data_IF_679975208093
#
_entry.id   IF_679975208093
#
_cell.length_a   1.000
_cell.length_b   1.000
_cell.length_c   1.000
_cell.angle_alpha   90.00
_cell.angle_beta   90.00
_cell.angle_gamma   90.00
#
_symmetry.space_group_name_H-M   'P 1'
#
loop_
_entity.id
_entity.type
_entity.pdbx_description
1 polymer ?
#
# COMPACT_ATOMS: atom_id res chain seq x y z
N UNK A 1 -19.91 -19.79 19.25
CA UNK A 1 -19.80 -20.70 18.67
C UNK A 1 -19.97 -20.60 17.02
N UNK A 2 -20.51 -19.59 16.32
CA UNK A 2 -20.78 -19.69 15.27
C UNK A 2 -18.77 -18.60 14.80
N UNK A 3 -18.48 -18.13 15.47
CA UNK A 3 -17.10 -17.48 14.91
C UNK A 3 -16.00 -18.34 14.47
N UNK A 4 -15.75 -19.16 15.42
CA UNK A 4 -14.81 -20.50 14.97
C UNK A 4 -15.21 -21.26 13.79
N UNK A 5 -16.42 -21.34 13.42
CA UNK A 5 -16.75 -21.41 12.03
C UNK A 5 -16.67 -21.03 11.17
N UNK A 6 -16.55 -19.43 10.96
CA UNK A 6 -16.60 -18.40 9.87
C UNK A 6 -15.21 -18.69 8.92
N UNK A 7 -13.81 -19.08 9.99
CA UNK A 7 -12.24 -18.54 9.05
C UNK A 7 -12.60 -20.07 8.23
N UNK A 8 -12.62 -21.10 9.02
CA UNK A 8 -12.74 -22.56 7.89
C UNK A 8 -13.79 -22.39 7.19
N UNK A 9 -15.25 -21.96 7.10
CA UNK A 9 -15.82 -21.75 6.04
C UNK A 9 -15.39 -20.52 4.46
N UNK A 10 -14.61 -19.46 5.16
CA UNK A 10 -13.88 -18.72 4.09
C UNK A 10 -13.16 -19.70 3.54
N UNK A 11 -12.04 -20.35 3.67
CA UNK A 11 -10.99 -20.79 3.09
C UNK A 11 -11.72 -21.85 2.20
N UNK A 12 -12.44 -22.81 3.35
CA UNK A 12 -13.34 -23.49 1.70
C UNK A 12 -14.15 -22.97 0.60
N UNK A 13 -15.05 -22.32 1.01
CA UNK A 13 -15.14 -21.16 -0.17
C UNK A 13 -14.09 -20.78 -1.40
N UNK A 14 -13.13 -20.22 -0.76
CA UNK A 14 -12.08 -19.87 -1.29
C UNK A 14 -11.07 -20.93 -2.54
N UNK A 15 -11.18 -21.93 -1.62
CA UNK A 15 -10.84 -23.41 -2.15
C UNK A 15 -11.52 -24.15 -3.55
N UNK A 16 -12.89 -24.35 -3.24
CA UNK A 16 -14.10 -24.60 -4.16
C UNK A 16 -14.44 -23.48 -5.21
N UNK A 17 -13.67 -22.00 -4.81
CA UNK A 17 -14.06 -21.01 -5.96
C UNK A 17 -13.25 -21.16 -7.49
N UNK A 18 -14.59 -21.09 -8.54
CA UNK A 18 -13.88 -21.06 -9.93
C UNK A 18 -12.80 -20.00 -10.39
N UNK A 19 -11.77 -20.11 -10.26
CA UNK A 19 -10.50 -18.74 -10.84
C UNK A 19 -10.73 -18.14 -11.52
N UNK A 20 -12.03 -17.63 -12.45
CA UNK A 20 -12.54 -16.95 -12.93
C UNK A 20 -13.53 -16.00 -12.43
N UNK A 21 -13.92 -16.34 -11.14
CA UNK A 21 -14.25 -15.34 -9.99
C UNK A 21 -13.29 -14.62 -9.53
N UNK A 22 -12.20 -13.72 -9.91
CA UNK A 22 -11.63 -12.85 -9.75
C UNK A 22 -12.06 -11.86 -8.53
N UNK A 23 -12.82 -11.30 -8.66
CA UNK A 23 -13.37 -10.62 -7.48
C UNK A 23 -13.53 -11.06 -6.10
N UNK A 24 -14.39 -12.12 -6.16
CA UNK A 24 -14.95 -13.00 -5.23
C UNK A 24 -13.99 -13.66 -4.91
N UNK A 25 -12.62 -13.99 -5.38
CA UNK A 25 -11.83 -14.68 -5.03
C UNK A 25 -10.67 -14.10 -3.86
N UNK A 26 -10.76 -12.37 -4.80
CA UNK A 26 -10.03 -11.51 -4.01
C UNK A 26 -10.59 -10.71 -2.56
N UNK A 27 -12.15 -10.77 -2.63
CA UNK A 27 -12.71 -10.09 -1.64
C UNK A 27 -12.88 -11.20 -0.47
N UNK A 28 -12.62 -12.21 -0.57
CA UNK A 28 -12.55 -14.02 0.61
C UNK A 28 -10.77 -13.86 0.73
N UNK A 29 -9.64 -13.74 0.22
CA UNK A 29 -8.65 -13.14 0.77
C UNK A 29 -9.08 -11.94 1.75
N UNK A 30 -8.78 -11.12 1.31
CA UNK A 30 -9.57 -9.43 1.93
C UNK A 30 -10.01 -10.15 3.00
N UNK A 31 -10.86 -11.02 3.38
CA UNK A 31 -11.48 -11.03 4.50
C UNK A 31 -10.89 -12.18 5.82
N UNK A 32 -10.08 -13.17 5.00
CA UNK A 32 -9.66 -13.67 5.67
C UNK A 32 -8.25 -13.29 6.18
N UNK A 33 -7.42 -12.51 5.35
CA UNK A 33 -6.14 -11.45 6.49
C UNK A 33 -6.76 -10.39 7.44
N UNK A 34 -7.81 -10.13 7.30
CA UNK A 34 -8.70 -9.46 8.58
C UNK A 34 -8.53 -10.24 9.51
N UNK A 35 -8.81 -11.92 9.41
CA UNK A 35 -9.14 -12.58 10.58
C UNK A 35 -7.36 -13.13 11.31
N UNK A 36 -6.70 -13.37 10.24
CA UNK A 36 -5.05 -13.28 10.69
C UNK A 36 -4.31 -12.54 10.80
N UNK A 37 -4.61 -11.23 10.49
CA UNK A 37 -3.83 -9.99 11.11
C UNK A 37 -4.69 -9.11 12.12
N UNK A 38 -5.76 -10.31 12.61
CA UNK A 38 -6.32 -9.28 13.95
C UNK A 38 -5.17 -9.50 15.03
N UNK A 39 -4.38 -8.92 14.68
CA UNK A 39 -4.02 -7.75 16.08
C UNK A 39 -4.25 -6.72 16.38
N UNK A 40 -5.73 -6.93 16.52
CA UNK A 40 -6.65 -6.01 16.64
C UNK A 40 -5.92 -4.91 17.28
N UNK A 41 -5.45 -3.65 16.91
CA UNK A 41 -5.15 -2.47 17.68
C UNK A 41 -5.30 -1.32 16.30
N UNK A 42 -6.11 -0.55 16.18
CA UNK A 42 -6.15 0.73 15.57
C UNK A 42 -4.78 1.28 15.24
N UNK A 43 -4.14 1.14 14.47
CA UNK A 43 -2.79 1.11 13.48
C UNK A 43 -2.79 3.05 13.55
N UNK A 44 -4.54 3.26 13.07
CA UNK A 44 -4.49 4.50 12.44
C UNK A 44 -4.72 5.29 13.85
N UNK A 45 -4.68 4.95 15.03
CA UNK A 45 -4.36 6.18 15.96
C UNK A 45 -3.08 5.77 16.71
N UNK A 46 -2.45 4.55 16.81
CA UNK A 46 -0.81 4.79 17.29
C UNK A 46 0.25 5.45 16.44
N UNK A 47 -0.14 5.23 14.73
CA UNK A 47 0.62 5.64 13.71
C UNK A 47 0.71 6.94 13.73
N UNK A 48 -0.49 7.87 14.32
CA UNK A 48 -0.58 9.29 13.95
C UNK A 48 0.37 10.28 14.49
N UNK A 49 1.16 9.80 15.65
CA UNK A 49 1.49 10.59 16.88
C UNK A 49 3.46 9.89 16.44
N UNK A 50 4.20 10.79 16.33
CA UNK A 50 5.76 10.33 16.17
C UNK A 50 6.23 10.63 17.99
N UNK A 51 7.02 9.58 18.11
CA UNK A 51 7.53 9.47 19.40
C UNK A 51 9.00 10.27 18.75
N UNK A 52 9.73 11.83 19.00
CA UNK A 52 10.52 11.95 18.45
C UNK A 52 12.00 11.72 19.18
N UNK A 53 11.72 11.48 20.51
CA UNK A 53 12.97 10.80 21.80
C UNK A 53 13.16 9.55 21.06
N UNK A 54 13.03 8.17 21.27
CA UNK A 54 13.38 7.25 20.46
C UNK A 54 13.94 7.16 18.91
N UNK A 55 13.60 7.96 17.96
CA UNK A 55 14.29 7.92 16.67
C UNK A 55 14.23 6.57 15.69
N UNK A 56 12.45 5.97 15.78
CA UNK A 56 12.43 5.28 14.99
C UNK A 56 12.15 5.40 13.70
N UNK A 57 12.72 4.68 12.72
CA UNK A 57 11.79 4.74 11.23
C UNK A 57 10.87 5.11 11.53
N UNK A 58 10.15 5.49 10.34
CA UNK A 58 8.65 6.35 9.84
C UNK A 58 8.49 5.77 8.39
N UNK A 59 7.60 5.34 7.48
CA UNK A 59 7.22 4.67 6.67
C UNK A 59 6.36 6.17 6.11
N UNK A 60 6.67 6.75 5.37
CA UNK A 60 5.86 7.51 4.51
C UNK A 60 5.70 7.55 2.89
N UNK A 61 4.26 7.82 2.62
CA UNK A 61 4.10 7.48 1.27
C UNK A 61 3.23 9.06 0.97
N UNK A 62 3.30 9.23 -0.60
CA UNK A 62 2.46 10.43 -1.27
C UNK A 62 2.08 9.50 -2.66
N UNK A 63 0.77 9.73 -2.57
CA UNK A 63 0.11 9.46 -3.64
C UNK A 63 0.23 10.58 -4.78
N UNK A 64 0.68 11.17 -5.90
CA UNK A 64 0.70 12.33 -6.62
C UNK A 64 -0.40 12.18 -7.94
N UNK A 65 -1.44 12.92 -8.07
CA UNK A 65 -2.25 12.64 -9.52
C UNK A 65 -1.57 12.78 -10.57
N UNK A 66 -1.68 12.32 -11.64
CA UNK A 66 -0.93 12.50 -12.57
C UNK A 66 -1.91 12.81 -13.66
N UNK A 67 -1.92 14.12 -14.40
CA UNK A 67 -3.03 14.74 -15.20
C UNK A 67 -3.35 14.02 -16.39
N UNK A 68 -3.96 12.87 -16.36
CA UNK A 68 -4.20 11.81 -17.62
C UNK A 68 -4.88 12.77 -18.53
N UNK A 69 -6.19 12.87 -17.78
CA UNK A 69 -7.57 13.96 -18.82
C UNK A 69 -6.83 15.05 -19.57
N UNK A 70 -6.13 15.96 -19.38
CA UNK A 70 -5.04 17.10 -20.27
C UNK A 70 -4.35 16.76 -21.07
N UNK A 71 -3.42 15.81 -20.59
CA UNK A 71 -2.32 14.87 -21.20
C UNK A 71 -2.12 13.91 -21.74
N UNK A 72 -3.23 13.15 -22.30
CA UNK A 72 -3.60 11.97 -22.48
C UNK A 72 -2.25 11.27 -23.84
N UNK A 73 -1.68 11.82 -24.46
CA UNK A 73 -0.51 11.51 -25.34
C UNK A 73 0.63 11.37 -24.82
N UNK A 74 1.45 12.21 -23.95
CA UNK A 74 2.46 12.48 -23.21
C UNK A 74 2.83 11.54 -22.08
N UNK A 75 1.49 10.89 -21.64
CA UNK A 75 1.67 9.40 -20.41
C UNK A 75 3.14 8.49 -20.79
N UNK A 76 2.55 7.58 -21.99
CA UNK A 76 3.00 6.47 -21.50
C UNK A 76 4.71 6.89 -21.43
N UNK A 77 5.43 7.44 -22.23
CA UNK A 77 6.80 7.79 -22.86
C UNK A 77 7.59 9.03 -22.02
N UNK A 78 6.83 10.13 -21.03
CA UNK A 78 7.66 11.06 -20.77
C UNK A 78 7.85 10.39 -19.05
N UNK A 79 6.49 10.18 -18.72
CA UNK A 79 6.19 9.73 -16.91
C UNK A 79 7.44 9.21 -16.58
N UNK A 80 7.87 7.67 -16.92
CA UNK A 80 8.87 7.45 -16.01
C UNK A 80 9.90 8.02 -16.24
N UNK A 81 10.35 8.39 -17.46
CA UNK A 81 11.58 9.28 -17.54
C UNK A 81 11.55 10.60 -16.86
N UNK A 82 10.58 10.95 -16.61
CA UNK A 82 10.59 12.62 -15.51
C UNK A 82 10.37 12.00 -13.98
N UNK A 83 9.58 10.95 -13.60
CA UNK A 83 9.87 10.29 -12.22
C UNK A 83 11.40 9.46 -11.40
N UNK A 84 11.61 8.68 -12.22
CA UNK A 84 13.45 8.67 -12.47
C UNK A 84 13.82 9.54 -12.65
N UNK A 85 14.00 10.85 -13.63
CA UNK A 85 14.98 11.57 -13.77
C UNK A 85 14.31 12.79 -11.89
N UNK A 86 13.38 12.69 -11.45
CA UNK A 86 13.38 13.63 -10.85
C UNK A 86 13.54 12.78 -8.90
N UNK A 87 13.35 11.83 -9.08
CA UNK A 87 13.41 10.66 -8.34
C UNK A 87 15.19 10.70 -8.12
N UNK A 88 15.79 10.33 -8.88
CA UNK A 88 17.77 10.83 -9.23
C UNK A 88 18.20 12.30 -9.03
N UNK A 89 17.52 13.15 -9.25
CA UNK A 89 17.89 14.41 -8.78
C UNK A 89 17.72 14.88 -7.09
N UNK A 90 16.89 14.55 -6.60
CA UNK A 90 16.41 14.60 -5.40
C UNK A 90 17.45 14.12 -4.63
N UNK A 91 17.72 12.17 -5.10
CA UNK A 91 18.81 11.86 -4.25
C UNK A 91 20.27 12.26 -4.18
N UNK A 92 20.45 12.67 -6.05
CA UNK A 92 21.76 13.47 -6.23
C UNK A 92 21.68 15.01 -5.51
N UNK A 93 20.19 15.87 -5.13
CA UNK A 93 20.74 17.05 -4.78
C UNK A 93 21.08 16.57 -3.07
N UNK A 94 20.11 15.91 -2.74
CA UNK A 94 20.84 15.46 -1.27
C UNK A 94 22.30 15.33 -0.59
N UNK A 95 22.68 14.55 -1.83
CA UNK A 95 23.88 14.27 -1.11
C UNK A 95 24.80 15.14 -1.61
N UNK A 96 24.84 16.25 -2.30
CA UNK A 96 25.61 17.47 -2.60
C UNK A 96 25.29 18.76 -1.84
N UNK A 97 24.22 19.03 -1.16
CA UNK A 97 24.81 19.82 0.48
C UNK A 97 25.57 19.66 1.01
N UNK A 98 26.21 19.99 1.44
CA UNK A 98 27.41 19.80 2.39
C UNK A 98 26.46 20.43 3.29
N UNK A 99 26.48 19.57 5.01
CA UNK A 99 26.20 20.22 5.76
C UNK A 99 27.10 21.57 6.29
N UNK A 100 26.62 22.84 6.37
CA UNK A 100 27.19 23.85 6.81
C UNK A 100 26.84 23.94 7.16
#
# INVERSE_FOLDING_TARGET
MEEEKYLPELMAERDSLDPSFVHASRLLAEEIEKFQGSDGKSEDEEEKYLDVISNKNIKLSERVLIPVKQYPKDFPHELEKNVYSAAVWNVLCTMLVPFG
#
